data_IF_126841725730
#
_entry.id   IF_126841725730
#
_cell.length_a   1.000
_cell.length_b   1.000
_cell.length_c   1.000
_cell.angle_alpha   90.00
_cell.angle_beta   90.00
_cell.angle_gamma   90.00
#
_symmetry.space_group_name_H-M   'P 1'
#
loop_
_entity.id
_entity.type
_entity.pdbx_description
1 polymer ?
#
# COMPACT_ATOMS: atom_id res chain seq x y z
N UNK A 1 4.64 11.68 -1.91
CA UNK A 1 5.06 11.20 -2.51
C UNK A 1 5.20 10.22 -3.17
N UNK A 2 4.80 9.83 -4.30
CA UNK A 2 4.53 8.24 -4.72
C UNK A 2 5.58 7.44 -5.19
N UNK A 3 5.65 6.36 -5.10
CA UNK A 3 6.88 5.41 -5.55
C UNK A 3 6.67 4.11 -6.14
N UNK A 4 6.95 4.05 -6.87
CA UNK A 4 6.39 2.61 -7.94
C UNK A 4 7.80 1.77 -8.24
N UNK A 5 7.21 0.37 -7.60
CA UNK A 5 8.63 -0.62 -7.73
C UNK A 5 7.46 -1.82 -8.33
N UNK A 6 8.70 -3.20 -8.64
CA UNK A 6 8.55 -4.20 -9.11
C UNK A 6 9.02 -5.23 -8.45
N UNK A 7 9.18 -6.30 -9.26
CA UNK A 7 10.24 -7.35 -9.09
C UNK A 7 10.52 -8.34 -7.79
N UNK A 8 9.22 -8.06 -7.16
CA UNK A 8 9.29 -8.99 -5.92
C UNK A 8 8.04 -10.07 -5.91
N UNK A 9 7.65 -10.50 -7.29
CA UNK A 9 6.60 -11.78 -7.19
C UNK A 9 5.51 -11.19 -6.17
N UNK A 10 5.07 -9.81 -5.61
CA UNK A 10 3.94 -9.84 -4.92
C UNK A 10 3.52 -8.30 -5.83
N UNK A 11 2.39 -8.04 -5.40
CA UNK A 11 1.73 -6.83 -5.47
C UNK A 11 0.90 -6.02 -4.32
N UNK A 12 1.83 -4.75 -3.93
CA UNK A 12 1.17 -4.20 -2.60
C UNK A 12 0.54 -2.31 -2.79
N UNK A 13 -0.34 -2.21 -2.29
CA UNK A 13 -0.46 -0.60 -2.40
C UNK A 13 -0.53 -0.29 -0.84
N UNK A 14 0.38 0.81 -0.12
CA UNK A 14 1.17 0.95 0.93
C UNK A 14 1.19 2.20 1.41
N UNK A 15 1.16 3.10 2.38
CA UNK A 15 1.27 4.39 2.79
C UNK A 15 2.14 4.22 3.96
N UNK A 16 3.29 4.94 3.90
CA UNK A 16 4.14 5.55 5.17
C UNK A 16 4.52 7.19 5.18
N UNK A 17 4.21 7.14 6.32
CA UNK A 17 4.07 8.52 6.84
C UNK A 17 5.70 8.77 7.87
N UNK A 18 6.54 9.63 7.27
CA UNK A 18 7.19 9.96 8.26
C UNK A 18 7.19 11.14 8.78
N UNK A 19 7.81 11.21 10.19
CA UNK A 19 7.84 12.30 10.98
C UNK A 19 9.59 12.92 10.85
N UNK A 20 9.27 14.27 9.99
CA UNK A 20 10.68 15.01 9.77
C UNK A 20 10.43 16.47 10.46
N UNK A 21 11.86 17.03 10.34
CA UNK A 21 11.80 18.45 11.04
C UNK A 21 10.85 19.42 10.10
N UNK A 22 10.71 19.00 9.42
CA UNK A 22 9.67 20.24 7.88
C UNK A 22 8.71 19.79 7.76
N UNK A 23 7.79 18.73 8.99
CA UNK A 23 6.56 18.29 8.75
C UNK A 23 6.93 16.85 8.32
N UNK A 24 5.40 16.06 8.30
CA UNK A 24 5.10 14.75 8.21
C UNK A 24 4.82 14.91 6.53
N UNK A 25 5.96 14.06 5.96
CA UNK A 25 5.93 13.67 4.61
C UNK A 25 5.61 12.40 4.20
N UNK A 26 4.17 11.64 3.35
CA UNK A 26 3.77 10.88 2.81
C UNK A 26 4.35 10.63 1.70
N UNK A 27 4.35 9.24 1.56
CA UNK A 27 4.98 8.56 0.78
C UNK A 27 3.84 7.36 0.50
N UNK A 28 3.73 7.00 -0.71
CA UNK A 28 2.67 6.38 -1.30
C UNK A 28 3.48 4.95 -2.19
N UNK A 29 3.26 3.83 -1.87
CA UNK A 29 3.80 3.08 -1.87
C UNK A 29 3.34 2.20 -2.72
N UNK A 30 3.55 2.07 -4.42
CA UNK A 30 2.96 0.96 -4.83
C UNK A 30 3.86 -0.42 -5.98
N UNK A 31 3.63 -1.37 -5.00
CA UNK A 31 4.57 -2.28 -5.37
C UNK A 31 3.97 -3.04 -6.77
N UNK A 32 4.02 -3.49 -8.04
CA UNK A 32 3.43 -4.04 -9.23
C UNK A 32 4.39 -5.85 -9.33
N UNK A 33 4.03 -6.67 -9.21
CA UNK A 33 3.95 -8.08 -9.38
C UNK A 33 4.02 -8.25 -10.98
N UNK A 34 5.14 -9.38 -11.30
CA UNK A 34 5.30 -9.50 -12.73
C UNK A 34 4.63 -10.13 -13.24
N UNK A 35 4.24 -9.76 -14.35
CA UNK A 35 3.19 -10.76 -15.41
C UNK A 35 3.11 -12.09 -15.88
N UNK A 36 4.64 -12.78 -14.71
CA UNK A 36 4.34 -14.13 -15.18
C UNK A 36 5.89 -14.14 -13.59
N UNK A 37 5.32 -14.77 -13.23
CA UNK A 37 6.23 -15.60 -11.80
C UNK A 37 6.37 -16.82 -11.53
N UNK A 38 7.65 -17.90 -12.39
CA UNK A 38 7.20 -19.31 -12.23
C UNK A 38 7.77 -19.96 -10.95
N UNK A 39 8.31 -18.77 -10.18
CA UNK A 39 8.87 -19.56 -8.96
C UNK A 39 7.79 -18.74 -7.82
N UNK A 40 6.70 -19.55 -6.89
CA UNK A 40 5.37 -19.16 -5.95
C UNK A 40 6.13 -19.34 -4.62
N UNK A 41 7.46 -19.29 -4.47
CA UNK A 41 7.86 -19.37 -3.26
C UNK A 41 8.36 -18.40 -2.13
N UNK A 42 8.36 -17.51 -3.08
CA UNK A 42 7.76 -16.07 -2.14
C UNK A 42 6.36 -15.49 -1.80
N UNK A 43 5.66 -16.30 -2.91
CA UNK A 43 3.77 -15.78 -3.00
C UNK A 43 3.40 -16.35 -1.28
N UNK A 44 4.09 -17.25 -1.00
CA UNK A 44 3.09 -18.04 -0.51
C UNK A 44 3.22 -17.46 0.53
N UNK A 45 3.18 -16.56 1.62
CA UNK A 45 2.31 -16.24 2.75
C UNK A 45 2.24 -14.71 2.22
N UNK A 46 1.01 -14.37 1.95
CA UNK A 46 0.46 -12.88 1.84
C UNK A 46 0.58 -12.17 3.08
N UNK A 47 0.36 -13.01 4.52
CA UNK A 47 0.29 -11.93 5.66
C UNK A 47 1.69 -11.64 5.74
N UNK A 48 2.86 -12.31 5.62
CA UNK A 48 4.06 -11.51 6.02
C UNK A 48 4.34 -10.38 5.35
N UNK A 49 3.66 -9.71 4.34
CA UNK A 49 3.48 -8.27 4.10
C UNK A 49 2.75 -7.34 4.06
N UNK A 50 1.75 -7.46 5.01
CA UNK A 50 1.36 -7.05 5.83
C UNK A 50 2.03 -6.17 6.82
N UNK A 51 2.73 -4.90 6.61
CA UNK A 51 3.39 -4.19 7.13
C UNK A 51 2.48 -3.27 8.17
N UNK A 52 1.88 -3.08 9.46
CA UNK A 52 1.32 -2.22 9.84
C UNK A 52 1.74 -1.66 11.01
N UNK A 53 2.31 -0.34 11.33
CA UNK A 53 2.82 -0.03 12.41
C UNK A 53 4.26 1.19 12.84
N UNK A 54 4.44 1.18 13.69
CA UNK A 54 5.35 2.43 13.92
C UNK A 54 6.59 1.69 14.17
N UNK A 55 7.62 2.28 13.07
CA UNK A 55 8.88 1.92 12.96
C UNK A 55 10.04 3.17 13.26
N UNK A 56 11.20 2.71 14.22
CA UNK A 56 11.65 3.76 13.94
C UNK A 56 13.02 3.39 13.22
N UNK A 57 12.93 4.56 12.43
CA UNK A 57 14.00 4.39 11.18
C UNK A 57 15.24 5.58 11.83
N UNK A 58 16.66 4.52 11.82
CA UNK A 58 17.54 4.97 12.31
C UNK A 58 18.12 5.15 13.97
N UNK A 59 19.53 4.88 13.89
CA UNK A 59 20.02 4.99 15.25
C UNK A 59 20.92 6.16 15.64
N UNK A 60 20.67 7.20 15.10
CA UNK A 60 20.91 8.89 15.42
C UNK A 60 20.29 9.36 16.20
N UNK A 61 20.72 10.26 17.08
CA UNK A 61 20.29 11.51 17.71
C UNK A 61 19.19 11.94 16.78
N UNK A 62 17.56 12.23 16.24
CA UNK A 62 16.68 12.60 15.81
C UNK A 62 16.43 11.84 14.69
N UNK A 63 16.98 10.73 15.06
CA UNK A 63 15.73 9.11 14.34
C UNK A 63 14.68 9.75 13.06
N UNK A 64 13.26 8.88 12.60
CA UNK A 64 12.76 9.58 12.10
C UNK A 64 11.34 8.04 12.32
N UNK A 65 10.81 8.58 12.87
CA UNK A 65 9.50 8.12 12.75
C UNK A 65 8.88 7.64 11.90
N UNK A 66 8.69 6.36 11.27
CA UNK A 66 7.50 6.37 10.07
C UNK A 66 6.48 5.43 10.65
N UNK A 67 5.44 5.90 10.36
CA UNK A 67 4.03 4.62 10.50
C UNK A 67 3.95 4.34 8.86
N UNK A 68 3.90 2.79 8.68
CA UNK A 68 3.24 1.93 7.64
C UNK A 68 2.05 1.85 8.02
N UNK A 69 0.85 1.94 6.90
CA UNK A 69 -0.04 0.62 6.77
C UNK A 69 -0.51 0.63 4.89
N UNK A 70 -0.32 -0.96 5.24
CA UNK A 70 -0.76 -1.64 4.46
C UNK A 70 -2.10 -1.89 3.96
N UNK A 71 -2.56 -1.59 2.63
CA UNK A 71 -4.27 -1.27 1.89
C UNK A 71 -4.19 -2.31 1.18
N UNK A 72 -3.66 -3.07 0.33
CA UNK A 72 -3.60 -4.68 -0.54
C UNK A 72 -2.05 -4.99 -0.41
N UNK A 73 -2.70 -6.21 -0.37
CA UNK A 73 -1.77 -7.35 -0.71
C UNK A 73 -2.03 -8.53 -1.50
N UNK A 74 -1.54 -8.60 -2.92
CA UNK A 74 -1.65 -9.73 -3.73
C UNK A 74 -0.41 -10.42 -3.90
N UNK A 75 -0.35 -11.67 -4.17
CA UNK A 75 0.61 -12.55 -4.67
C UNK A 75 0.43 -13.18 -5.77
N UNK A 76 -0.70 -13.11 -6.67
CA UNK A 76 -0.78 -13.49 -7.67
C UNK A 76 0.05 -12.94 -8.90
N UNK A 77 0.14 -13.40 -9.94
CA UNK A 77 0.68 -12.69 -11.20
C UNK A 77 -0.21 -11.60 -11.89
N UNK A 78 0.40 -10.29 -12.24
CA UNK A 78 -0.47 -9.75 -12.60
C UNK A 78 0.57 -7.85 -12.95
N UNK A 79 -0.23 -7.40 -13.16
CA UNK A 79 0.21 -6.01 -13.11
C UNK A 79 -0.90 -4.93 -12.17
N UNK A 80 -0.38 -3.61 -11.76
CA UNK A 80 -0.94 -2.72 -11.20
C UNK A 80 -0.94 -1.28 -12.19
N UNK A 81 -2.10 -0.76 -12.16
CA UNK A 81 -2.15 0.47 -12.86
C UNK A 81 -2.86 1.75 -12.06
N UNK A 82 -1.89 2.46 -11.97
CA UNK A 82 -2.21 3.82 -11.20
C UNK A 82 -2.78 4.84 -12.22
N UNK A 83 -3.78 5.74 -11.45
CA UNK A 83 -4.54 6.69 -12.00
C UNK A 83 -4.42 7.94 -10.73
N UNK A 84 -3.89 9.11 -11.53
CA UNK A 84 -3.85 10.53 -10.92
C UNK A 84 -4.96 11.41 -10.99
N UNK A 85 -5.94 11.63 -10.21
CA UNK A 85 -6.86 12.73 -10.92
C UNK A 85 -7.19 13.47 -9.84
N UNK A 86 -7.87 14.83 -10.64
CA UNK A 86 -7.87 16.31 -9.68
C UNK A 86 -8.91 16.36 -9.61
N UNK A 87 -9.49 16.03 -8.55
CA UNK A 87 -10.89 16.53 -8.18
C UNK A 87 -11.53 17.39 -8.13
N UNK A 88 -12.78 17.95 -7.55
CA UNK A 88 -13.40 19.17 -7.25
C UNK A 88 -12.19 19.91 -6.06
N UNK A 89 -12.03 21.12 -6.64
CA UNK A 89 -11.74 21.77 -5.17
C UNK A 89 -10.26 21.75 -5.05
N UNK A 90 -9.28 20.91 -5.94
CA UNK A 90 -7.84 21.39 -6.43
C UNK A 90 -7.22 19.94 -5.66
N UNK A 91 -8.10 18.94 -4.83
CA UNK A 91 -7.47 17.80 -4.39
C UNK A 91 -7.45 17.09 -5.12
N UNK A 92 -6.25 15.67 -5.34
CA UNK A 92 -6.58 15.18 -5.85
C UNK A 92 -6.65 13.39 -5.75
N UNK A 93 -7.36 12.79 -6.26
CA UNK A 93 -7.67 11.59 -5.90
C UNK A 93 -6.88 10.09 -6.64
N UNK A 94 -6.24 9.65 -5.34
CA UNK A 94 -5.48 8.38 -6.02
C UNK A 94 -5.94 7.04 -6.16
N UNK A 95 -6.30 6.27 -7.79
CA UNK A 95 -6.78 5.13 -7.86
C UNK A 95 -5.83 4.09 -8.62
N UNK A 96 -5.48 2.58 -7.71
CA UNK A 96 -4.73 2.13 -7.88
C UNK A 96 -5.79 0.62 -7.94
N UNK A 97 -5.66 0.01 -9.19
CA UNK A 97 -5.79 -1.07 -9.40
C UNK A 97 -4.76 -2.36 -9.50
N UNK A 98 -5.20 -3.33 -9.07
CA UNK A 98 -3.93 -4.52 -9.24
C UNK A 98 -5.21 -5.36 -9.57
N UNK A 99 -4.48 -6.10 -10.81
CA UNK A 99 -5.34 -6.68 -11.68
C UNK A 99 -4.65 -8.01 -11.49
N UNK A 100 -4.72 -8.97 -10.86
CA UNK A 100 -3.91 -10.11 -10.65
C UNK A 100 -4.43 -11.69 -10.83
N UNK A 101 -4.25 -12.59 -11.31
CA UNK A 101 -4.86 -13.85 -11.65
C UNK A 101 -5.93 -14.59 -10.47
N UNK A 102 -5.59 -13.77 -9.13
CA UNK A 102 -6.74 -14.10 -8.20
C UNK A 102 -7.98 -13.14 -8.40
N UNK A 103 -7.80 -12.12 -9.30
CA UNK A 103 -9.21 -11.33 -9.08
C UNK A 103 -8.48 -9.71 -9.38
N UNK A 104 -9.33 -8.84 -9.33
CA UNK A 104 -9.10 -7.80 -9.41
C UNK A 104 -9.62 -6.70 -8.23
N UNK A 105 -8.20 -5.89 -7.58
CA UNK A 105 -8.72 -5.65 -6.57
C UNK A 105 -8.22 -3.90 -6.60
N UNK A 106 -9.44 -2.98 -6.00
CA UNK A 106 -9.38 -1.77 -6.41
C UNK A 106 -8.72 -0.54 -4.54
N UNK A 107 -7.91 -0.04 -5.20
CA UNK A 107 -7.48 0.96 -3.72
C UNK A 107 -7.69 2.28 -4.16
N UNK A 108 -8.70 3.22 -2.93
CA UNK A 108 -8.61 4.41 -3.70
C UNK A 108 -8.19 5.58 -2.45
N UNK A 109 -8.39 7.01 -2.67
CA UNK A 109 -7.61 7.56 -1.71
C UNK A 109 -7.81 8.76 -2.51
N UNK A 110 -8.55 10.04 -1.53
CA UNK A 110 -8.53 10.87 -1.67
C UNK A 110 -7.16 11.70 -0.87
N UNK A 111 -6.18 12.73 -1.61
CA UNK A 111 -5.66 13.41 -0.78
C UNK A 111 -5.77 14.56 -0.27
N UNK A 112 -6.57 14.94 0.46
CA UNK A 112 -6.85 16.09 1.25
C UNK A 112 -6.18 16.72 2.26
N UNK A 113 -5.53 17.50 2.72
CA UNK A 113 -5.09 17.69 3.81
C UNK A 113 -5.47 18.06 4.80
N UNK A 114 -7.10 17.99 5.14
CA UNK A 114 -8.09 18.00 5.88
C UNK A 114 -8.12 16.23 5.92
N UNK A 115 -8.52 15.66 4.83
CA UNK A 115 -8.99 14.21 4.55
C UNK A 115 -8.90 13.00 5.64
N UNK A 116 -9.12 12.03 5.12
CA UNK A 116 -9.12 10.88 5.67
C UNK A 116 -7.48 10.03 5.59
N UNK A 117 -6.82 9.15 6.05
CA UNK A 117 -6.10 9.45 5.55
C UNK A 117 -5.70 7.59 5.29
N UNK A 118 -7.18 7.01 4.97
CA UNK A 118 -7.59 6.02 5.17
C UNK A 118 -7.92 5.58 3.86
N UNK A 119 -7.16 4.20 3.25
CA UNK A 119 -7.51 3.56 1.88
C UNK A 119 -9.26 3.39 2.02
N UNK A 120 -9.98 3.35 0.91
CA UNK A 120 -10.90 2.41 0.67
C UNK A 120 -10.56 1.11 -0.55
N UNK A 121 -10.48 0.23 -0.26
CA UNK A 121 -10.05 -1.36 -0.39
C UNK A 121 -11.93 -1.99 -1.36
N UNK A 122 -11.33 -2.71 -1.94
CA UNK A 122 -12.13 -3.38 -2.81
C UNK A 122 -11.63 -4.56 -3.34
N UNK A 123 -12.08 -6.12 -3.41
CA UNK A 123 -11.28 -7.00 -4.00
C UNK A 123 -10.53 -8.26 -3.03
N UNK A 124 -10.14 -9.59 -3.94
CA UNK A 124 -9.80 -9.87 -2.74
C UNK A 124 -8.03 -9.82 -2.48
N UNK A 125 -7.52 -8.67 -2.30
CA UNK A 125 -6.33 -8.23 -2.49
C UNK A 125 -6.17 -7.95 -1.12
N UNK A 126 -7.83 -7.51 -0.32
CA UNK A 126 -8.48 -6.50 0.84
C UNK A 126 -7.38 -7.50 2.06
N UNK A 127 -6.74 -6.62 2.86
CA UNK A 127 -7.18 -7.75 4.44
C UNK A 127 -8.16 -8.19 4.69
N UNK A 128 -8.44 -9.38 5.15
CA UNK A 128 -9.57 -9.83 5.84
C UNK A 128 -9.32 -9.22 6.99
N UNK A 129 -11.05 -8.72 7.57
CA UNK A 129 -10.86 -7.98 9.13
C UNK A 129 -10.86 -9.59 10.07
N UNK A 130 -9.73 -9.46 10.82
CA UNK A 130 -9.69 -10.07 12.04
C UNK A 130 -11.04 -9.55 12.90
N UNK A 131 -12.20 -10.70 12.65
CA UNK A 131 -13.37 -10.47 13.57
C UNK A 131 -12.59 -10.93 14.92
N UNK A 132 -12.80 -9.95 16.01
CA UNK A 132 -12.17 -9.85 16.86
C UNK A 132 -13.04 -10.70 17.90
N UNK A 133 -12.76 -11.62 17.98
CA UNK A 133 -13.48 -12.77 18.44
C UNK A 133 -13.64 -14.36 18.61
N UNK A 134 -12.27 -14.80 18.86
CA UNK A 134 -12.48 -15.83 20.26
C UNK A 134 -11.66 -15.92 21.41
N UNK A 135 -12.15 -15.91 22.29
CA UNK A 135 -11.50 -15.92 24.01
C UNK A 135 -10.37 -17.28 23.56
#
# INVERSE_FOLDING_TARGET
>A
MIVLSGDRHMSSVSSLWLQAAGGPVEVISVVSSGLYAPWTFVNARPDAFWLDGEVELGAAPGGFTATMVTAAVGTGNGFAVLQVERGAGGHFRINVTLDLDDGLTRCHRDLDPAGSRGWTVEGPARRESKTAGQK
#
